data_IF_673468742074
#
_entry.id   IF_673468742074
#
_cell.length_a   1.000
_cell.length_b   1.000
_cell.length_c   1.000
_cell.angle_alpha   90.00
_cell.angle_beta   90.00
_cell.angle_gamma   90.00
#
_symmetry.space_group_name_H-M   'P 1'
#
loop_
_entity.id
_entity.type
_entity.pdbx_description
1 polymer ?
#
# COMPACT_ATOMS: atom_id res chain seq x y z
N UNK A 1 17.99 -1.30 10.28
CA UNK A 1 17.14 -2.20 10.84
C UNK A 1 17.01 -3.12 9.83
N UNK A 2 16.98 -4.38 11.02
CA UNK A 2 16.93 -5.64 11.02
C UNK A 2 15.67 -6.34 11.58
N UNK A 3 14.72 -7.63 10.81
CA UNK A 3 14.03 -8.16 10.89
C UNK A 3 13.95 -8.86 12.19
N UNK A 4 13.21 -9.35 12.74
CA UNK A 4 13.07 -10.10 14.14
C UNK A 4 13.52 -11.45 14.16
N UNK A 5 14.48 -11.98 14.37
CA UNK A 5 15.62 -13.10 14.26
C UNK A 5 14.36 -13.90 14.81
N UNK A 6 13.74 -14.80 14.18
CA UNK A 6 12.81 -15.94 14.46
C UNK A 6 13.60 -17.24 15.28
N UNK A 7 14.52 -17.59 15.07
CA UNK A 7 15.15 -18.51 16.10
C UNK A 7 15.75 -17.85 17.92
N UNK A 8 15.33 -16.48 17.29
CA UNK A 8 15.20 -15.85 19.11
C UNK A 8 14.32 -16.00 19.26
N UNK A 9 13.20 -15.06 18.81
CA UNK A 9 12.06 -14.90 19.19
C UNK A 9 10.78 -15.63 18.09
N UNK A 10 10.26 -16.70 18.58
CA UNK A 10 9.18 -17.20 17.80
C UNK A 10 8.12 -16.76 17.38
N UNK A 11 7.89 -17.23 16.03
CA UNK A 11 7.24 -16.34 15.03
C UNK A 11 5.69 -15.76 15.48
N UNK A 12 5.20 -16.32 16.24
CA UNK A 12 3.82 -16.49 17.15
C UNK A 12 3.82 -15.43 17.76
N UNK A 13 4.98 -14.83 18.23
CA UNK A 13 5.40 -13.67 19.43
C UNK A 13 5.49 -12.22 19.27
N UNK A 14 5.72 -11.03 19.82
CA UNK A 14 6.31 -9.55 19.37
C UNK A 14 4.75 -8.99 18.22
N UNK A 15 4.63 -7.66 18.25
CA UNK A 15 4.01 -6.90 17.38
C UNK A 15 3.96 -7.16 16.41
N UNK A 16 2.96 -7.49 15.10
CA UNK A 16 2.64 -7.58 14.39
C UNK A 16 2.28 -7.00 13.13
N UNK A 17 3.99 -6.51 12.65
CA UNK A 17 4.45 -5.23 11.38
C UNK A 17 4.87 -6.59 10.51
N UNK A 18 4.41 -5.85 9.03
CA UNK A 18 5.14 -6.34 8.09
C UNK A 18 6.04 -7.17 7.92
N UNK A 19 6.29 -8.53 7.88
CA UNK A 19 7.63 -9.32 8.19
C UNK A 19 8.31 -9.58 9.07
N UNK A 20 7.85 -8.58 10.21
CA UNK A 20 8.95 -8.49 11.35
C UNK A 20 9.71 -7.65 11.19
N UNK A 21 9.21 -6.65 10.49
CA UNK A 21 10.19 -5.33 10.39
C UNK A 21 10.23 -4.61 11.74
N UNK A 22 11.01 -3.83 11.95
CA UNK A 22 10.75 -2.49 12.91
C UNK A 22 9.52 -1.65 12.27
N UNK A 23 8.81 -1.00 13.60
CA UNK A 23 8.01 -0.11 13.20
C UNK A 23 8.46 0.96 13.01
N UNK A 24 8.70 1.98 12.37
CA UNK A 24 9.44 3.51 12.30
C UNK A 24 8.47 4.47 11.98
N UNK A 25 8.76 5.07 12.88
CA UNK A 25 8.55 6.92 12.62
C UNK A 25 9.76 7.84 12.19
N UNK A 26 10.66 7.24 12.20
CA UNK A 26 11.52 8.20 11.73
C UNK A 26 12.22 7.25 10.49
N UNK A 27 12.30 8.08 9.13
CA UNK A 27 12.12 7.60 7.54
C UNK A 27 13.56 7.55 7.24
N UNK A 28 14.31 8.32 7.87
CA UNK A 28 16.09 8.12 7.64
C UNK A 28 16.47 7.07 7.90
N UNK A 29 17.49 7.30 6.34
CA UNK A 29 18.21 6.06 5.75
C UNK A 29 17.15 5.07 5.25
N UNK A 30 16.00 4.77 5.23
CA UNK A 30 15.25 3.75 4.92
C UNK A 30 15.38 4.01 3.49
N UNK A 31 15.21 2.71 2.82
CA UNK A 31 14.59 2.64 0.95
C UNK A 31 13.86 2.53 0.55
N UNK A 32 13.33 1.63 1.64
CA UNK A 32 11.87 1.16 1.52
C UNK A 32 10.51 0.86 2.52
N UNK A 33 9.35 1.45 1.95
CA UNK A 33 8.18 0.98 3.84
C UNK A 33 7.33 0.40 2.99
N UNK A 34 6.89 -0.25 3.91
CA UNK A 34 5.46 -0.97 3.57
C UNK A 34 4.19 0.04 4.67
N UNK A 35 3.36 0.00 3.78
CA UNK A 35 2.42 0.84 4.96
C UNK A 35 0.99 0.48 4.03
N UNK A 36 0.10 0.28 5.38
CA UNK A 36 -1.45 0.21 4.67
C UNK A 36 -2.17 1.09 4.65
N UNK A 37 -3.77 1.11 3.68
CA UNK A 37 -4.54 1.54 3.37
C UNK A 37 -5.86 1.05 3.76
N UNK A 38 -5.94 1.14 4.98
CA UNK A 38 -7.42 0.11 5.52
C UNK A 38 -8.76 0.60 4.99
N UNK A 39 -8.99 0.79 3.61
CA UNK A 39 -9.99 1.04 2.85
C UNK A 39 -11.29 0.58 2.10
N UNK A 40 -12.42 0.31 2.25
CA UNK A 40 -13.26 -0.39 1.10
C UNK A 40 -14.36 0.07 0.85
N UNK A 41 -14.96 1.46 1.43
CA UNK A 41 -15.71 1.89 0.70
C UNK A 41 -16.44 2.08 -0.93
N UNK A 42 -15.28 1.74 -1.59
CA UNK A 42 -16.02 1.95 -3.15
C UNK A 42 -16.10 0.79 -3.72
N UNK A 43 -15.94 -0.45 -2.75
CA UNK A 43 -16.51 -1.81 -3.05
C UNK A 43 -17.88 -1.73 -3.54
N UNK A 44 -17.48 -2.79 -4.39
CA UNK A 44 -19.79 -2.64 -5.22
C UNK A 44 -20.37 -3.81 -4.89
N UNK A 45 -19.49 -4.81 -4.06
CA UNK A 45 -20.34 -6.15 -3.77
C UNK A 45 -19.72 -6.44 -2.33
N UNK A 46 -18.92 -7.33 -2.07
CA UNK A 46 -18.60 -8.05 -0.63
C UNK A 46 -17.95 -7.05 -0.18
N UNK A 47 -17.81 -5.90 0.84
CA UNK A 47 -16.83 -5.27 1.99
C UNK A 47 -16.07 -6.57 2.70
N UNK A 48 -14.78 -6.00 3.12
CA UNK A 48 -13.57 -6.23 3.82
C UNK A 48 -12.65 -6.12 3.61
N UNK A 49 -11.81 -5.91 2.25
CA UNK A 49 -10.38 -5.06 2.26
C UNK A 49 -9.97 -4.47 2.84
N UNK A 50 -11.02 -3.23 3.62
CA UNK A 50 -10.21 -2.72 5.08
C UNK A 50 -9.16 -3.61 5.73
N UNK A 51 -9.69 -4.52 6.26
CA UNK A 51 -9.17 -5.74 6.98
C UNK A 51 -7.38 -6.25 6.36
N UNK A 52 -7.27 -6.04 4.81
CA UNK A 52 -6.50 -6.84 4.19
C UNK A 52 -5.10 -6.03 4.95
N UNK A 53 -4.58 -4.92 4.92
CA UNK A 53 -3.37 -4.49 5.50
C UNK A 53 -2.92 -5.49 6.78
N UNK A 54 -4.12 -5.78 7.85
CA UNK A 54 -3.79 -6.18 9.15
C UNK A 54 -3.49 -7.80 8.51
N UNK A 55 -4.23 -8.74 7.80
CA UNK A 55 -4.30 -9.69 7.03
C UNK A 55 -2.94 -9.79 6.72
N UNK A 56 -2.44 -8.99 5.95
CA UNK A 56 -0.78 -9.37 4.90
C UNK A 56 0.15 -9.16 6.63
N UNK A 57 0.11 -8.54 7.15
CA UNK A 57 1.02 -8.24 8.21
C UNK A 57 0.99 -9.81 8.92
N UNK A 58 -0.18 -10.28 9.01
CA UNK A 58 0.02 -11.39 10.17
C UNK A 58 0.37 -12.70 8.97
N UNK A 59 0.03 -12.78 8.11
CA UNK A 59 0.57 -13.20 6.99
C UNK A 59 1.75 -13.87 6.62
N UNK A 60 2.40 -12.32 6.85
CA UNK A 60 4.03 -11.99 6.28
C UNK A 60 5.07 -12.82 8.01
N UNK A 61 4.80 -13.22 8.86
CA UNK A 61 5.06 -13.43 9.87
C UNK A 61 5.99 -14.63 9.26
N UNK A 62 5.75 -15.33 8.65
CA UNK A 62 6.07 -16.70 7.81
C UNK A 62 7.53 -16.23 6.91
N UNK A 63 7.52 -15.07 6.38
CA UNK A 63 8.66 -14.82 5.78
C UNK A 63 9.78 -14.77 5.76
N UNK A 64 11.04 -15.21 5.44
CA UNK A 64 12.22 -15.95 5.47
C UNK A 64 12.97 -14.47 4.96
N UNK A 65 14.14 -13.87 5.99
CA UNK A 65 14.31 -12.76 5.57
C UNK A 65 16.07 -12.98 4.14
N UNK A 66 16.06 -14.29 3.73
CA UNK A 66 17.15 -14.62 2.42
C UNK A 66 15.93 -14.87 0.85
N UNK A 67 16.30 -14.36 0.03
CA UNK A 67 15.43 -14.85 -1.38
C UNK A 67 16.75 -15.57 -1.61
N UNK A 68 16.59 -17.00 -2.21
CA UNK A 68 17.14 -17.67 -2.86
C UNK A 68 17.61 -17.44 -4.38
N UNK A 69 16.76 -17.06 -5.16
CA UNK A 69 16.52 -17.05 -6.46
C UNK A 69 17.39 -16.11 -6.56
N UNK A 70 17.64 -14.71 -6.10
CA UNK A 70 18.07 -13.26 -6.13
C UNK A 70 19.90 -13.20 -5.32
N UNK A 71 19.96 -14.29 -4.54
CA UNK A 71 21.11 -14.35 -3.31
C UNK A 71 20.56 -13.08 -2.40
N UNK A 72 19.87 -12.44 -2.04
CA UNK A 72 19.58 -11.15 -1.15
C UNK A 72 19.12 -11.66 0.37
N UNK A 73 19.31 -10.39 0.67
CA UNK A 73 18.71 -10.01 2.03
C UNK A 73 17.94 -8.86 1.86
N UNK A 74 16.42 -8.96 1.21
CA UNK A 74 15.86 -7.39 0.20
C UNK A 74 15.63 -6.49 1.80
N UNK A 75 15.05 -7.07 3.28
CA UNK A 75 14.77 -6.27 3.87
C UNK A 75 15.74 -5.90 4.49
N UNK A 76 17.05 -6.05 4.52
CA UNK A 76 18.10 -5.96 4.79
C UNK A 76 18.78 -4.72 4.12
N UNK A 77 18.91 -4.71 2.40
CA UNK A 77 19.76 -4.47 1.39
C UNK A 77 18.65 -2.82 1.51
N UNK A 78 17.20 -3.53 1.67
CA UNK A 78 16.24 -1.99 1.31
C UNK A 78 16.64 -1.26 3.08
N UNK A 79 17.11 -1.76 4.06
CA UNK A 79 16.58 -1.13 5.00
C UNK A 79 14.82 -1.05 5.35
N UNK A 80 14.52 -1.46 5.34
CA UNK A 80 13.18 -1.76 5.13
C UNK A 80 12.58 -1.52 6.61
N UNK A 81 11.00 -0.61 6.80
CA UNK A 81 10.60 -1.20 8.10
C UNK A 81 8.93 -0.52 7.61
N UNK A 82 8.10 -0.93 8.72
CA UNK A 82 6.92 -0.65 8.68
C UNK A 82 6.89 0.37 9.13
N UNK A 83 5.90 1.47 8.21
CA UNK A 83 5.41 2.42 8.57
C UNK A 83 4.11 2.77 9.31
N UNK A 84 3.28 1.49 9.26
CA UNK A 84 1.80 2.17 9.86
C UNK A 84 1.22 1.95 8.73
N UNK A 85 -0.39 2.59 8.85
CA UNK A 85 -1.49 2.91 7.89
C UNK A 85 -1.78 4.27 8.12
N UNK A 86 -1.88 4.49 6.90
CA UNK A 86 -2.77 5.84 6.20
C UNK A 86 -4.09 5.75 7.29
N UNK A 87 -4.18 7.04 7.71
CA UNK A 87 -6.01 7.09 8.64
C UNK A 87 -6.94 7.39 7.62
N UNK A 88 -7.87 6.82 7.44
CA UNK A 88 -9.00 6.97 6.43
C UNK A 88 -10.05 7.31 7.20
N UNK A 89 -10.88 8.17 6.45
CA UNK A 89 -12.12 8.29 6.68
C UNK A 89 -13.41 7.57 5.67
N UNK A 90 -14.02 6.81 6.99
CA UNK A 90 -15.00 5.97 6.32
C UNK A 90 -16.52 7.15 6.14
N UNK A 91 -16.41 6.40 4.99
CA UNK A 91 -17.63 6.77 4.37
C UNK A 91 -17.50 7.97 3.50
N UNK A 92 -16.50 8.90 3.84
CA UNK A 92 -15.86 9.95 2.52
C UNK A 92 -14.82 9.82 1.62
N UNK A 93 -14.89 8.98 0.64
CA UNK A 93 -13.97 8.95 -0.19
C UNK A 93 -12.94 9.95 -0.60
N UNK A 94 -13.65 10.97 -1.23
CA UNK A 94 -13.53 12.27 -1.28
C UNK A 94 -11.95 12.72 -0.31
N UNK A 95 -12.25 12.64 1.05
CA UNK A 95 -11.23 13.06 2.71
C UNK A 95 -10.33 12.47 2.59
N UNK A 96 -10.64 10.85 2.09
CA UNK A 96 -9.91 9.68 2.09
C UNK A 96 -8.88 9.82 1.33
N UNK A 97 -8.89 10.19 0.39
CA UNK A 97 -8.42 10.53 -1.17
C UNK A 97 -7.25 11.54 -0.93
N UNK A 98 -7.59 12.67 -0.66
CA UNK A 98 -6.79 13.97 0.24
C UNK A 98 -5.77 13.16 0.85
N UNK A 99 -6.52 12.71 1.76
CA UNK A 99 -5.37 11.99 3.13
C UNK A 99 -4.21 10.97 2.56
N UNK A 100 -4.80 10.50 1.56
CA UNK A 100 -3.65 9.49 1.05
C UNK A 100 -2.75 10.24 0.00
N UNK A 101 -3.00 11.07 -0.53
CA UNK A 101 -2.04 11.85 -1.23
C UNK A 101 -1.52 12.69 -0.30
N UNK A 102 -1.58 13.46 0.68
CA UNK A 102 -0.88 14.36 1.15
C UNK A 102 0.31 13.61 2.14
N UNK A 103 -0.22 12.23 2.32
CA UNK A 103 0.83 11.24 3.64
C UNK A 103 1.88 10.96 2.26
N UNK A 104 1.08 10.23 1.31
CA UNK A 104 2.15 10.03 0.50
C UNK A 104 3.03 10.97 -0.34
N UNK A 105 2.55 12.23 -0.30
CA UNK A 105 3.65 13.54 -0.36
C UNK A 105 4.58 13.60 0.05
N UNK A 106 4.55 13.30 1.72
CA UNK A 106 5.91 14.04 2.23
C UNK A 106 7.14 12.29 2.64
N UNK A 107 7.13 11.63 1.87
CA UNK A 107 7.28 10.40 1.66
C UNK A 107 8.02 10.22 0.19
N UNK A 108 9.51 11.06 0.67
CA UNK A 108 10.65 10.75 -0.53
C UNK A 108 11.58 10.08 -0.68
N UNK A 109 11.76 9.93 -1.47
CA UNK A 109 13.12 9.16 -2.12
C UNK A 109 13.06 7.70 -1.19
N UNK A 110 11.88 7.44 -1.39
CA UNK A 110 11.58 5.72 -0.29
C UNK A 110 10.56 5.26 -1.45
N UNK A 111 10.54 3.97 -1.54
CA UNK A 111 10.04 3.19 -2.78
C UNK A 111 8.90 2.74 -1.75
N UNK A 112 7.51 3.19 -1.54
CA UNK A 112 6.19 2.63 -1.01
C UNK A 112 6.19 1.32 -1.59
N UNK A 113 5.66 -0.03 -0.17
CA UNK A 113 4.57 -1.00 -0.70
C UNK A 113 3.90 -1.15 0.10
N UNK A 114 2.60 -0.23 -1.04
CA UNK A 114 1.07 0.01 0.20
C UNK A 114 0.47 -1.57 -0.19
N UNK A 115 0.21 -2.04 0.98
CA UNK A 115 -1.25 -3.09 1.21
C UNK A 115 -2.21 -2.07 0.98
N UNK A 116 -3.58 -2.73 0.14
CA UNK A 116 -4.72 -1.78 0.23
C UNK A 116 -5.54 -2.24 1.21
N UNK A 117 -6.94 -1.84 1.36
CA UNK A 117 -8.31 -2.40 0.96
C UNK A 117 -8.35 -1.85 -0.69
N UNK A 118 -9.35 -1.50 -1.04
CA UNK A 118 -9.88 -1.95 -2.39
C UNK A 118 -9.26 -1.26 -3.23
N UNK A 119 -9.53 -1.61 -4.56
CA UNK A 119 -8.54 -1.05 -6.00
C UNK A 119 -8.52 0.86 -5.89
N UNK A 120 -9.96 1.12 -5.57
CA UNK A 120 -10.14 2.38 -5.42
C UNK A 120 -8.85 3.52 -4.99
N UNK A 121 -8.18 3.09 -3.70
CA UNK A 121 -7.17 3.60 -3.11
C UNK A 121 -5.99 3.97 -4.12
N UNK A 122 -5.69 3.19 -5.84
CA UNK A 122 -5.00 3.21 -6.47
C UNK A 122 -4.87 4.63 -7.22
N UNK A 123 -5.83 5.74 -7.41
CA UNK A 123 -6.09 6.55 -7.97
C UNK A 123 -5.99 7.83 -7.28
N UNK A 124 -5.54 8.13 -5.98
CA UNK A 124 -5.01 9.07 -4.88
C UNK A 124 -3.39 8.63 -5.20
N UNK A 125 -3.16 7.25 -4.98
CA UNK A 125 -1.65 6.78 -5.30
C UNK A 125 -0.98 7.42 -6.41
N UNK A 126 -2.08 7.43 -7.51
CA UNK A 126 -0.84 7.46 -9.11
C UNK A 126 -1.37 9.42 -8.59
N UNK A 127 -2.13 9.91 -8.17
CA UNK A 127 -2.10 11.41 -8.14
C UNK A 127 -0.74 11.94 -7.37
N UNK A 128 -0.95 11.29 -6.55
CA UNK A 128 1.14 11.28 -5.30
C UNK A 128 2.04 11.26 -6.10
N UNK A 129 2.14 10.15 -7.01
CA UNK A 129 3.28 9.81 -7.95
C UNK A 129 3.00 10.56 -9.06
N UNK A 130 2.47 10.93 -9.20
CA UNK A 130 2.15 12.11 -10.86
C UNK A 130 3.04 13.50 -10.08
N UNK A 131 3.01 13.38 -9.06
CA UNK A 131 3.34 14.84 -8.81
C UNK A 131 4.54 14.71 -8.16
N UNK A 132 5.04 13.85 -7.89
CA UNK A 132 6.60 13.43 -7.29
C UNK A 132 7.69 13.03 -8.55
N UNK A 133 7.30 12.48 -9.42
CA UNK A 133 8.14 11.59 -10.68
C UNK A 133 7.62 12.07 -11.75
N UNK A 134 6.26 12.68 -12.55
CA UNK A 134 5.85 12.77 -13.73
C UNK A 134 4.86 11.46 -14.06
N UNK A 135 5.10 11.60 -15.27
CA UNK A 135 3.71 10.44 -16.10
C UNK A 135 4.97 9.20 -15.35
N UNK A 136 4.03 8.06 -14.90
CA UNK A 136 4.46 6.71 -14.47
C UNK A 136 3.59 5.65 -15.69
N UNK A 137 4.71 4.81 -15.82
CA UNK A 137 3.84 3.36 -16.61
C UNK A 137 3.37 2.67 -15.78
N UNK A 138 2.48 2.05 -15.71
CA UNK A 138 1.23 1.02 -15.26
C UNK A 138 1.76 -0.61 -15.48
N UNK A 139 2.23 -1.46 -14.69
CA UNK A 139 2.18 -2.53 -14.54
C UNK A 139 0.49 -3.06 -14.05
N UNK A 140 -0.82 -3.71 -14.46
CA UNK A 140 -1.87 -3.61 -13.86
C UNK A 140 -1.95 -5.37 -14.24
N UNK A 141 -2.09 -6.09 -12.92
CA UNK A 141 -2.55 -7.36 -12.75
C UNK A 141 -3.51 -7.55 -12.10
N UNK A 142 -4.37 -7.16 -12.46
CA UNK A 142 -6.16 -7.85 -12.13
C UNK A 142 -7.32 -8.26 -13.33
N UNK A 143 -8.29 -9.46 -12.53
CA UNK A 143 -8.73 -10.29 -13.68
C UNK A 143 -10.18 -8.83 -14.00
N UNK A 144 -10.31 -7.54 -13.54
CA UNK A 144 -10.86 -6.94 -14.10
C UNK A 144 -10.00 -5.07 -14.61
N UNK A 145 -10.97 -4.81 -15.91
CA UNK A 145 -9.69 -3.75 -16.05
C UNK A 145 -10.38 -2.51 -15.36
N UNK A 146 -11.39 -2.51 -14.50
CA UNK A 146 -11.75 -1.38 -13.46
C UNK A 146 -11.53 0.02 -14.36
N UNK A 147 -12.18 0.09 -15.21
CA UNK A 147 -12.46 1.06 -16.62
C UNK A 147 -13.64 1.77 -16.71
N UNK A 148 -14.64 1.29 -15.91
CA UNK A 148 -15.97 2.00 -15.98
C UNK A 148 -16.21 3.49 -15.93
N UNK A 149 -17.18 4.07 -16.29
CA UNK A 149 -17.29 5.31 -16.37
C UNK A 149 -17.76 5.65 -14.91
N UNK A 150 -18.90 5.01 -14.67
CA UNK A 150 -19.51 5.13 -13.24
C UNK A 150 -20.25 3.86 -12.89
N UNK A 151 -20.81 3.87 -11.62
CA UNK A 151 -21.97 2.98 -10.46
C UNK A 151 -22.76 3.72 -9.99
N UNK A 152 -23.87 3.71 -10.40
CA UNK A 152 -24.84 4.45 -9.82
C UNK A 152 -24.89 5.77 -9.83
N UNK A 153 -24.07 6.58 -11.46
CA UNK A 153 -23.71 7.95 -11.03
C UNK A 153 -22.71 8.30 -10.03
N UNK A 154 -22.14 7.59 -9.83
CA UNK A 154 -20.66 7.50 -8.88
C UNK A 154 -19.53 7.43 -9.52
N UNK A 155 -18.56 8.03 -9.84
CA UNK A 155 -16.95 8.34 -10.41
C UNK A 155 -15.95 7.42 -9.42
N UNK A 156 -16.29 7.25 -8.70
CA UNK A 156 -15.40 6.75 -7.43
C UNK A 156 -16.08 5.37 -7.26
N UNK A 157 -15.30 4.46 -7.17
CA UNK A 157 -15.49 3.01 -6.75
C UNK A 157 -13.91 2.04 -7.26
N UNK A 158 -14.02 0.72 -6.47
CA UNK A 158 -12.93 0.49 -6.40
C UNK A 158 -12.55 -0.37 -8.41
N UNK A 159 -14.25 -0.09 -9.55
CA UNK A 159 -14.05 -0.28 -10.55
C UNK A 159 -14.06 0.69 -12.07
N UNK A 160 -13.52 1.81 -11.53
CA UNK A 160 -13.60 2.98 -11.76
C UNK A 160 -12.25 3.72 -12.47
N UNK A 161 -10.92 3.26 -11.09
CA UNK A 161 -10.39 4.11 -11.35
C UNK A 161 -9.21 4.63 -12.17
N UNK A 162 -9.23 3.43 -13.03
CA UNK A 162 -8.39 3.59 -14.38
C UNK A 162 -8.79 4.28 -15.13
N UNK A 163 -9.73 4.49 -15.45
CA UNK A 163 -10.84 5.39 -16.39
C UNK A 163 -9.65 6.75 -15.75
N UNK A 164 -10.32 7.25 -14.05
CA UNK A 164 -9.75 8.36 -13.96
C UNK A 164 -8.71 8.91 -13.72
N UNK A 165 -8.08 7.81 -13.84
CA UNK A 165 -5.75 7.83 -13.77
C UNK A 165 -6.13 8.34 -15.48
N UNK A 166 -6.36 7.69 -16.26
CA UNK A 166 -6.56 8.58 -17.66
C UNK A 166 -6.85 9.76 -17.91
N UNK A 167 -7.77 9.72 -17.57
CA UNK A 167 -9.03 11.25 -17.45
C UNK A 167 -8.15 12.51 -17.08
N UNK A 168 -7.49 12.06 -16.07
CA UNK A 168 -6.21 13.52 -15.51
C UNK A 168 -5.29 13.44 -15.68
N UNK A 169 -4.74 11.93 -17.03
CA UNK A 169 -3.69 12.26 -17.32
C UNK A 169 -2.14 11.41 -16.08
N UNK A 170 -2.76 10.72 -15.17
CA UNK A 170 -1.50 10.55 -14.36
C UNK A 170 -0.97 9.31 -14.63
N UNK A 171 -0.92 8.43 -15.99
CA UNK A 171 -0.54 7.50 -16.08
C UNK A 171 0.34 7.65 -18.42
#
# INVERSE_FOLDING_TARGET
MRQIDALKSPRFTQVSTFARSPLCEDLSEVKAVFLGIPFDDATTYRPGARFGPMGIRQGSRLLRPYNQFLDVYPFDTLNMCDAGDINVIPGYIDDTFKIIEEELNKIRNIVPFIAGGDHSITLPILRAMRKKYGKVNLVHLDSHYDFWDSYWGKKYTHGTWLRRALEEGLL
#
